data_IF_422154915883
#
_entry.id   IF_422154915883
#
_cell.length_a   1.000
_cell.length_b   1.000
_cell.length_c   1.000
_cell.angle_alpha   90.00
_cell.angle_beta   90.00
_cell.angle_gamma   90.00
#
_symmetry.space_group_name_H-M   'P 1'
#
loop_
_entity.id
_entity.type
_entity.pdbx_description
1 polymer ?
#
# COMPACT_ATOMS: atom_id res chain seq x y z
N UNK A 1 26.86 -3.12 5.11
CA UNK A 1 25.73 -2.23 4.87
C UNK A 1 25.00 -3.99 4.72
N UNK A 2 23.55 -3.63 5.70
CA UNK A 2 22.26 -4.06 5.72
C UNK A 2 21.74 -3.39 4.65
N UNK A 3 21.16 -4.86 3.70
CA UNK A 3 20.30 -4.63 3.01
C UNK A 3 19.09 -3.85 3.40
N UNK A 4 18.28 -3.31 3.06
CA UNK A 4 16.81 -2.74 3.02
C UNK A 4 15.73 -3.59 2.56
N UNK A 5 14.61 -3.99 3.56
CA UNK A 5 13.60 -4.81 2.90
C UNK A 5 12.17 -4.47 2.99
N UNK A 6 11.52 -4.65 1.83
CA UNK A 6 10.37 -4.04 1.94
C UNK A 6 9.22 -5.20 1.79
N UNK A 7 8.16 -5.28 2.47
CA UNK A 7 7.21 -6.26 2.35
C UNK A 7 5.34 -5.23 1.44
N UNK A 8 5.35 -5.99 0.32
CA UNK A 8 4.40 -5.69 -0.53
C UNK A 8 3.18 -6.51 0.14
N UNK A 9 2.01 -5.44 0.09
CA UNK A 9 0.57 -6.47 0.82
C UNK A 9 -0.33 -6.86 -0.07
N UNK A 10 -0.44 -7.73 0.14
CA UNK A 10 -1.63 -8.51 -0.69
C UNK A 10 -2.86 -7.99 -0.96
N UNK A 11 -3.14 -7.00 -1.88
CA UNK A 11 -4.15 -6.31 -2.30
C UNK A 11 -4.87 -6.86 -3.06
N UNK A 12 -4.45 -7.65 -3.56
CA UNK A 12 -5.25 -8.21 -4.96
C UNK A 12 -5.80 -9.40 -4.15
N UNK A 13 -4.96 -10.20 -4.09
CA UNK A 13 -4.86 -11.28 -3.53
C UNK A 13 -6.27 -11.42 -2.30
N UNK A 14 -6.23 -10.24 -1.48
CA UNK A 14 -7.32 -9.94 -0.53
C UNK A 14 -8.93 -9.92 -1.17
N UNK A 15 -8.26 -9.22 -1.96
CA UNK A 15 -10.22 -8.83 -2.97
C UNK A 15 -10.28 -9.80 -4.03
N UNK A 16 -9.70 -10.69 -4.59
CA UNK A 16 -9.91 -12.01 -5.11
C UNK A 16 -10.85 -13.13 -4.03
N UNK A 17 -10.31 -13.11 -2.90
CA UNK A 17 -10.77 -14.07 -2.12
C UNK A 17 -12.14 -13.71 -1.43
N UNK A 18 -12.52 -12.01 -2.00
CA UNK A 18 -14.03 -11.51 -1.63
C UNK A 18 -13.96 -11.21 -0.20
N UNK A 19 -12.55 -10.69 0.06
CA UNK A 19 -12.16 -10.33 1.54
C UNK A 19 -11.83 -8.69 1.44
N UNK A 20 -13.18 -7.95 1.21
CA UNK A 20 -12.99 -6.38 0.55
C UNK A 20 -12.40 -5.36 1.71
N UNK A 21 -12.60 -5.79 3.25
CA UNK A 21 -12.22 -4.80 4.28
C UNK A 21 -10.57 -4.63 3.58
N UNK A 22 -10.31 -3.79 4.75
CA UNK A 22 -9.41 -3.32 4.73
C UNK A 22 -8.04 -3.22 5.70
N UNK A 23 -8.66 -3.58 7.26
CA UNK A 23 -8.36 -3.80 8.28
C UNK A 23 -6.98 -5.04 8.69
N UNK A 24 -7.39 -5.91 7.89
CA UNK A 24 -6.55 -7.42 7.69
C UNK A 24 -5.26 -6.55 6.73
N UNK A 25 -5.41 -5.87 6.05
CA UNK A 25 -4.15 -5.23 5.29
C UNK A 25 -3.00 -3.85 6.26
N UNK A 26 -4.28 -3.74 6.79
CA UNK A 26 -3.55 -2.49 8.35
C UNK A 26 -2.55 -3.31 9.36
N UNK A 27 -3.29 -4.24 9.59
CA UNK A 27 -2.77 -5.51 10.27
C UNK A 27 -1.33 -5.86 10.36
N UNK A 28 -1.65 -6.17 9.04
CA UNK A 28 -0.14 -6.49 8.35
C UNK A 28 1.03 -5.56 8.67
N UNK A 29 0.37 -4.42 7.83
CA UNK A 29 1.40 -3.35 8.11
C UNK A 29 2.19 -2.81 9.16
N UNK A 30 1.24 -2.98 10.27
CA UNK A 30 1.55 -2.88 12.03
C UNK A 30 2.92 -3.52 12.30
N UNK A 31 2.27 -5.40 11.91
CA UNK A 31 2.81 -6.87 12.08
C UNK A 31 4.33 -6.04 11.29
N UNK A 32 4.27 -5.86 10.11
CA UNK A 32 5.60 -5.75 9.27
C UNK A 32 6.41 -4.68 9.76
N UNK A 33 6.51 -3.46 10.14
CA UNK A 33 6.67 -2.60 10.57
C UNK A 33 7.34 -3.49 12.47
N UNK A 34 6.29 -3.91 13.47
CA UNK A 34 6.96 -4.25 14.16
C UNK A 34 7.99 -5.80 14.07
N UNK A 35 8.20 -6.43 12.86
CA UNK A 35 9.17 -7.32 12.52
C UNK A 35 10.34 -6.67 12.06
N UNK A 36 10.14 -5.07 11.57
CA UNK A 36 12.07 -4.52 11.21
C UNK A 36 12.03 -4.82 9.45
N UNK A 37 10.80 -4.85 9.23
CA UNK A 37 10.56 -4.42 7.61
C UNK A 37 10.97 -3.04 7.60
N UNK A 38 11.84 -2.47 6.14
CA UNK A 38 12.10 -1.43 6.63
C UNK A 38 10.53 -0.58 5.42
N UNK A 39 9.95 -0.96 4.89
CA UNK A 39 9.23 -0.31 3.91
C UNK A 39 8.10 -1.03 3.47
N UNK A 40 6.76 -0.81 3.64
CA UNK A 40 5.66 -1.66 3.03
C UNK A 40 5.27 -0.96 1.43
N UNK A 41 4.42 -1.72 0.60
CA UNK A 41 4.26 -1.32 -0.61
C UNK A 41 2.60 -1.84 -0.97
N UNK A 42 2.30 -1.35 -1.79
CA UNK A 42 1.20 -1.42 -2.67
C UNK A 42 0.99 -1.17 -3.40
N UNK A 43 0.63 -2.20 -4.94
CA UNK A 43 -0.06 -2.15 -6.20
C UNK A 43 -0.96 -1.35 -6.43
N UNK A 44 -0.81 -1.08 -8.05
CA UNK A 44 -2.15 0.01 -8.59
C UNK A 44 -2.38 -0.91 -9.99
N UNK A 45 -3.28 -1.35 -10.09
CA UNK A 45 -4.21 -1.53 -11.07
C UNK A 45 -5.81 -1.29 -11.19
N UNK A 46 -6.46 -0.14 -12.41
CA UNK A 46 -7.68 0.13 -12.06
C UNK A 46 -9.07 -0.61 -12.50
N UNK A 47 -8.43 -1.19 -13.70
CA UNK A 47 -9.65 -2.12 -14.41
C UNK A 47 -9.26 -3.42 -14.34
N UNK A 48 -7.82 -3.80 -14.47
CA UNK A 48 -7.30 -5.29 -14.96
C UNK A 48 -7.06 -6.11 -13.58
N UNK A 49 -6.88 -5.73 -12.17
CA UNK A 49 -7.16 -6.50 -11.35
C UNK A 49 -7.66 -6.02 -10.58
N UNK A 50 -8.64 -6.74 -9.71
CA UNK A 50 -9.44 -5.79 -8.33
C UNK A 50 -8.41 -5.05 -7.00
N UNK A 51 -8.06 -4.37 -6.66
CA UNK A 51 -7.61 -3.91 -5.59
C UNK A 51 -7.90 -2.97 -5.04
N UNK A 52 -7.32 -2.80 -3.98
CA UNK A 52 -8.05 -1.40 -3.16
C UNK A 52 -7.01 -0.24 -3.64
N UNK A 53 -7.46 1.02 -3.66
CA UNK A 53 -6.92 2.34 -4.39
C UNK A 53 -5.84 2.38 -3.82
N UNK A 54 -4.92 2.11 -4.51
CA UNK A 54 -3.26 2.37 -3.44
C UNK A 54 -3.18 3.87 -2.78
N UNK A 55 -3.17 5.03 -2.97
CA UNK A 55 -2.77 6.14 -2.36
C UNK A 55 -3.73 6.28 -1.02
N UNK A 56 -4.73 5.41 -1.64
CA UNK A 56 -5.93 5.88 0.15
C UNK A 56 -5.19 4.35 1.12
N UNK A 57 -5.03 3.37 0.58
CA UNK A 57 -4.65 2.57 1.37
C UNK A 57 -3.12 3.08 2.35
N UNK A 58 -2.51 3.41 1.42
CA UNK A 58 -1.06 4.20 2.25
C UNK A 58 -1.29 4.87 3.07
N UNK A 59 -2.50 6.15 3.01
CA UNK A 59 -2.67 6.91 3.99
C UNK A 59 -3.37 6.35 5.44
N UNK A 60 -4.01 5.35 4.95
CA UNK A 60 -4.75 4.70 6.48
C UNK A 60 -3.57 3.82 7.03
N UNK A 61 -2.52 3.19 6.34
CA UNK A 61 -1.52 2.42 6.39
C UNK A 61 -0.36 3.42 7.48
N UNK A 62 -0.55 4.92 7.10
CA UNK A 62 0.28 5.62 7.63
C UNK A 62 -0.29 6.30 8.78
N UNK A 63 -1.51 6.40 9.20
CA UNK A 63 -1.80 6.39 10.40
C UNK A 63 -1.66 5.22 11.39
N UNK A 64 -1.59 4.06 10.74
CA UNK A 64 -1.31 3.22 12.05
C UNK A 64 0.40 2.45 11.76
N UNK A 65 1.55 3.51 11.30
CA UNK A 65 2.38 2.88 11.46
C UNK A 65 3.21 4.48 12.00
N UNK A 66 4.68 4.25 11.77
CA UNK A 66 5.48 5.33 12.86
C UNK A 66 6.76 5.42 11.75
N UNK A 67 7.17 4.25 11.91
CA UNK A 67 8.84 4.19 11.13
C UNK A 67 9.14 3.50 9.39
N UNK A 68 7.78 2.81 9.31
CA UNK A 68 8.23 2.49 7.81
C UNK A 68 8.20 3.46 6.78
N UNK A 69 9.00 3.19 5.53
CA UNK A 69 8.68 4.10 4.37
C UNK A 69 7.27 3.62 3.80
N UNK A 70 6.25 4.13 2.82
CA UNK A 70 5.37 3.86 2.39
C UNK A 70 5.68 4.08 0.69
N UNK A 71 5.22 2.99 0.10
CA UNK A 71 5.94 3.14 -1.48
C UNK A 71 4.49 2.61 -2.51
N UNK A 72 4.08 2.78 -3.47
CA UNK A 72 3.67 2.05 -4.84
C UNK A 72 4.97 1.49 -5.38
N UNK A 73 4.31 -0.07 -5.92
CA UNK A 73 4.96 -0.76 -7.10
C UNK A 73 3.45 -1.44 -7.83
N UNK A 74 3.57 -0.77 -8.44
CA UNK A 74 3.59 0.84 -8.93
C UNK A 74 2.61 1.35 -9.46
N UNK A 75 2.87 2.67 -9.10
CA UNK A 75 1.87 4.10 -9.26
C UNK A 75 1.28 3.49 -10.67
N UNK A 76 -0.16 3.75 -11.51
CA UNK A 76 -0.38 4.77 -12.65
C UNK A 76 -0.75 6.31 -12.75
N UNK A 77 0.03 6.99 -12.56
CA UNK A 77 -0.21 8.77 -12.53
C UNK A 77 -1.05 9.19 -13.33
N UNK A 78 -0.54 8.41 -14.93
CA UNK A 78 -1.59 8.71 -16.25
C UNK A 78 -3.01 8.51 -16.29
N UNK A 79 -3.29 7.80 -14.37
CA UNK A 79 -5.50 7.43 -14.60
C UNK A 79 -5.68 8.80 -13.47
N UNK A 80 -4.78 9.32 -13.49
CA UNK A 80 -5.41 10.61 -12.32
C UNK A 80 -5.01 11.70 -12.50
N UNK A 81 -5.87 12.63 -12.17
CA UNK A 81 -5.64 14.27 -12.33
C UNK A 81 -4.57 14.45 -11.72
N UNK A 82 -3.13 15.34 -12.36
CA UNK A 82 -2.13 15.65 -11.56
C UNK A 82 -2.51 16.51 -10.94
N UNK A 83 -3.13 17.88 -10.39
CA UNK A 83 -3.23 18.64 -9.96
C UNK A 83 -3.62 17.21 -8.25
N UNK A 84 -4.77 16.92 -8.18
CA UNK A 84 -5.29 15.76 -7.40
C UNK A 84 -3.65 15.46 -6.87
N UNK A 85 -3.12 14.71 -7.63
CA UNK A 85 -2.31 13.94 -7.25
C UNK A 85 -1.17 14.30 -6.60
N UNK A 86 -0.65 15.85 -7.39
CA UNK A 86 0.39 16.38 -6.54
C UNK A 86 0.09 16.64 -4.66
N UNK A 87 -1.22 17.15 -5.14
CA UNK A 87 -2.06 17.48 -3.85
C UNK A 87 -1.62 16.40 -2.47
N UNK A 88 -1.75 15.32 -3.34
CA UNK A 88 -2.17 14.12 -2.06
C UNK A 88 -0.92 13.49 -1.56
N UNK A 89 0.16 13.35 -2.47
CA UNK A 89 1.17 12.79 -2.10
C UNK A 89 2.38 14.40 -1.54
#
# INVERSE_FOLDING_TARGET
>A
MKPKVGYLLPTRECVMDGKLAAAPLLSLSEKAEALGYDSIWVGDSLLARPRHEPLTLLAAAAARTTKVELGTAVLLPALRNPVVLAHLV
#
